data_IF_663918431513
#
_entry.id   IF_663918431513
#
_cell.length_a   1.000
_cell.length_b   1.000
_cell.length_c   1.000
_cell.angle_alpha   90.00
_cell.angle_beta   90.00
_cell.angle_gamma   90.00
#
_symmetry.space_group_name_H-M   'P 1'
#
loop_
_entity.id
_entity.type
_entity.pdbx_description
1 polymer ?
#
# COMPACT_ATOMS: atom_id res chain seq x y z
N UNK A 1 -33.18 1.97 -9.72
CA UNK A 1 -32.58 1.41 -10.61
C UNK A 1 -31.59 2.81 -11.37
N UNK A 2 -30.81 2.68 -10.50
CA UNK A 2 -29.54 4.33 -10.75
C UNK A 2 -28.47 3.33 -11.96
N UNK A 3 -28.24 3.75 -13.33
CA UNK A 3 -27.39 3.06 -14.28
C UNK A 3 -26.49 4.45 -13.98
N UNK A 4 -25.30 4.27 -13.29
CA UNK A 4 -24.22 5.10 -13.51
C UNK A 4 -23.94 5.33 -15.13
N UNK A 5 -23.74 7.06 -15.39
CA UNK A 5 -23.21 7.24 -16.79
C UNK A 5 -21.71 6.67 -17.21
N UNK A 6 -21.63 5.79 -17.93
CA UNK A 6 -20.29 5.76 -18.36
C UNK A 6 -19.57 7.00 -18.57
N UNK A 7 -18.27 6.91 -18.02
CA UNK A 7 -17.84 7.82 -18.04
C UNK A 7 -16.67 8.19 -19.39
N UNK A 8 -17.13 8.61 -20.44
CA UNK A 8 -17.08 9.08 -21.89
C UNK A 8 -15.88 10.56 -21.36
N UNK A 9 -15.03 10.24 -21.36
CA UNK A 9 -13.93 12.05 -21.15
C UNK A 9 -12.59 11.90 -20.08
N UNK A 10 -13.06 10.49 -18.83
CA UNK A 10 -12.12 10.92 -17.94
C UNK A 10 -10.72 10.29 -18.91
N UNK A 11 -9.77 11.07 -19.06
CA UNK A 11 -8.44 11.30 -19.30
C UNK A 11 -7.59 11.55 -17.99
N UNK A 12 -6.73 10.19 -17.36
CA UNK A 12 -6.19 10.11 -16.25
C UNK A 12 -5.45 11.53 -16.17
N UNK A 13 -5.33 12.32 -15.34
CA UNK A 13 -4.00 13.69 -15.38
C UNK A 13 -2.89 13.07 -15.88
N UNK A 14 -2.23 13.55 -17.20
CA UNK A 14 -1.22 13.33 -17.88
C UNK A 14 0.13 13.12 -16.41
N UNK A 15 0.85 12.67 -16.48
CA UNK A 15 1.82 12.68 -15.65
C UNK A 15 2.95 14.55 -16.28
N UNK A 16 2.96 15.02 -14.87
CA UNK A 16 3.12 16.49 -15.17
C UNK A 16 4.99 15.95 -15.97
N UNK A 17 4.58 16.47 -16.82
CA UNK A 17 6.23 16.38 -17.75
C UNK A 17 6.70 17.68 -16.84
N UNK A 18 8.14 17.51 -16.08
CA UNK A 18 8.70 18.68 -15.80
C UNK A 18 8.49 19.98 -16.21
N UNK A 19 7.47 21.19 -15.81
CA UNK A 19 8.06 22.18 -16.63
C UNK A 19 9.05 23.12 -15.74
N UNK A 20 10.11 23.04 -16.52
CA UNK A 20 11.43 23.94 -16.36
C UNK A 20 10.90 25.31 -15.52
N UNK A 21 10.58 25.25 -14.23
CA UNK A 21 11.45 26.75 -13.42
C UNK A 21 12.39 26.72 -12.89
N UNK A 22 13.52 27.03 -13.48
CA UNK A 22 15.00 27.84 -12.45
C UNK A 22 14.87 28.25 -11.23
N UNK A 23 15.58 27.36 -10.45
CA UNK A 23 16.56 27.93 -9.94
C UNK A 23 17.07 27.16 -8.57
N UNK A 24 18.65 27.05 -8.74
CA UNK A 24 19.25 25.84 -7.99
C UNK A 24 18.48 24.89 -6.52
N UNK A 25 18.10 24.25 -6.35
CA UNK A 25 18.58 23.22 -5.30
C UNK A 25 19.08 21.97 -6.02
N UNK A 26 19.67 20.75 -5.36
CA UNK A 26 20.56 20.00 -5.43
C UNK A 26 19.48 19.00 -5.70
N UNK A 27 19.49 18.47 -7.29
CA UNK A 27 18.83 17.22 -7.68
C UNK A 27 18.60 16.10 -6.66
N UNK A 28 17.79 15.56 -6.04
CA UNK A 28 18.38 14.29 -5.45
C UNK A 28 19.01 13.12 -6.67
N UNK A 29 20.32 12.50 -6.16
CA UNK A 29 20.45 11.53 -6.98
C UNK A 29 19.66 10.38 -7.90
N UNK A 30 19.58 10.51 -8.79
CA UNK A 30 18.22 9.85 -9.63
C UNK A 30 16.98 9.72 -10.19
N UNK A 31 16.72 9.57 -11.24
CA UNK A 31 15.28 9.89 -11.79
C UNK A 31 14.48 9.34 -10.65
N UNK A 32 13.82 10.28 -9.71
CA UNK A 32 12.54 9.79 -9.11
C UNK A 32 11.45 9.68 -9.44
N UNK A 33 10.85 8.80 -10.09
CA UNK A 33 9.68 8.88 -10.58
C UNK A 33 8.39 7.87 -9.52
N UNK A 34 7.53 8.71 -9.68
CA UNK A 34 6.44 8.03 -9.32
C UNK A 34 4.70 8.11 -10.26
N UNK A 35 4.06 7.48 -9.82
CA UNK A 35 2.47 7.90 -10.25
C UNK A 35 1.78 8.82 -9.15
N UNK A 36 0.77 9.20 -9.70
CA UNK A 36 -0.44 10.25 -8.46
C UNK A 36 -1.72 9.59 -8.84
N UNK A 37 -2.53 9.23 -8.47
CA UNK A 37 -3.66 9.19 -8.04
C UNK A 37 -4.23 10.59 -7.77
N UNK A 38 -5.41 11.08 -8.00
CA UNK A 38 -6.55 12.26 -7.30
C UNK A 38 -7.91 11.79 -7.44
N UNK A 39 -8.69 12.16 -6.03
CA UNK A 39 -9.97 11.77 -6.47
C UNK A 39 -10.80 12.48 -7.52
N UNK A 40 -11.58 11.74 -7.87
CA UNK A 40 -12.99 12.54 -9.02
C UNK A 40 -13.38 13.85 -8.01
N UNK A 41 -13.29 14.54 -8.24
CA UNK A 41 -14.24 16.20 -7.66
C UNK A 41 -13.24 16.10 -6.71
N UNK A 42 -11.67 16.06 -6.42
CA UNK A 42 -10.94 16.26 -5.66
C UNK A 42 -11.27 18.33 -5.02
N UNK A 43 -11.43 18.18 -4.08
CA UNK A 43 -11.55 19.37 -3.00
C UNK A 43 -10.73 19.95 -2.46
N UNK A 44 -9.76 20.76 -2.83
CA UNK A 44 -8.93 21.19 -2.04
C UNK A 44 -8.72 21.62 -0.51
N UNK A 45 -10.09 21.41 0.09
CA UNK A 45 -10.49 22.04 1.16
C UNK A 45 -10.65 21.13 2.11
N UNK A 46 -10.68 19.75 1.49
CA UNK A 46 -10.57 18.20 2.29
C UNK A 46 -9.51 17.89 2.45
N UNK A 47 -9.02 17.34 3.83
CA UNK A 47 -7.80 16.66 3.95
C UNK A 47 -8.29 15.30 3.54
N UNK A 48 -7.80 14.72 3.10
CA UNK A 48 -7.68 13.15 2.11
C UNK A 48 -7.12 12.41 2.84
N UNK A 49 -7.70 10.91 3.44
CA UNK A 49 -5.93 9.96 3.55
C UNK A 49 -5.29 9.80 2.33
N UNK A 50 -4.21 9.59 2.82
CA UNK A 50 -3.07 9.19 1.43
C UNK A 50 -2.93 6.95 1.36
N UNK A 51 -3.21 6.84 0.25
CA UNK A 51 -2.69 5.79 -0.49
C UNK A 51 -1.28 5.58 -0.47
N UNK A 52 0.34 4.80 -0.44
CA UNK A 52 1.38 4.87 -0.49
C UNK A 52 1.21 3.12 -0.96
N UNK A 53 1.54 3.48 -2.61
CA UNK A 53 1.45 2.32 -2.69
C UNK A 53 2.60 1.72 -3.78
N UNK A 54 3.05 0.36 -2.98
CA UNK A 54 4.41 -0.43 -3.33
C UNK A 54 3.65 -1.61 -4.54
N UNK A 55 4.15 -1.46 -5.57
CA UNK A 55 3.46 -2.56 -6.84
C UNK A 55 5.02 -3.62 -6.58
N UNK A 56 4.40 -4.93 -7.41
CA UNK A 56 5.52 -6.16 -7.28
C UNK A 56 6.64 -5.81 -7.88
N UNK A 57 7.28 -6.88 -7.51
CA UNK A 57 8.59 -6.74 -8.42
C UNK A 57 8.28 -7.33 -10.46
N UNK A 58 9.22 -6.41 -10.74
CA UNK A 58 9.17 -6.38 -12.00
C UNK A 58 7.74 -5.55 -12.29
N UNK A 59 6.82 -5.15 -11.78
CA UNK A 59 6.01 -4.35 -12.06
C UNK A 59 6.45 -2.80 -11.91
N UNK A 60 5.45 -1.47 -11.80
CA UNK A 60 5.96 -0.50 -12.47
C UNK A 60 4.68 0.70 -11.62
N UNK A 61 5.25 1.60 -11.12
CA UNK A 61 4.13 2.92 -10.24
C UNK A 61 3.11 3.12 -10.84
N UNK A 62 2.67 2.75 -12.50
CA UNK A 62 1.87 3.16 -12.96
C UNK A 62 0.27 2.10 -12.84
N UNK A 63 0.98 0.87 -12.17
CA UNK A 63 -0.30 -0.09 -11.72
C UNK A 63 -0.98 0.75 -10.20
N UNK A 64 -0.45 1.69 -10.62
CA UNK A 64 -1.66 2.64 -9.10
C UNK A 64 -2.77 3.03 -9.78
N UNK A 65 -3.20 3.22 -10.71
CA UNK A 65 -4.02 4.00 -11.27
C UNK A 65 -4.90 2.73 -12.17
N UNK A 66 -4.40 1.08 -12.57
CA UNK A 66 -4.94 -0.06 -12.39
C UNK A 66 -5.91 -0.28 -10.81
N UNK A 67 -5.11 0.25 -9.97
CA UNK A 67 -5.71 -0.45 -8.23
C UNK A 67 -6.77 0.50 -8.24
N UNK A 68 -6.29 2.01 -8.13
CA UNK A 68 -7.32 3.05 -7.59
C UNK A 68 -8.80 2.62 -7.80
N UNK A 69 -9.16 2.28 -9.37
CA UNK A 69 -10.71 2.19 -9.70
C UNK A 69 -11.32 1.35 -9.24
N UNK A 70 -10.47 0.06 -8.29
CA UNK A 70 -11.59 -0.75 -7.78
C UNK A 70 -11.33 -0.55 -6.05
N UNK A 71 -10.40 0.16 -6.01
CA UNK A 71 -10.47 0.48 -4.41
C UNK A 71 -11.01 1.46 -3.85
N UNK A 72 -10.74 2.99 -4.61
CA UNK A 72 -12.24 4.12 -4.36
C UNK A 72 -11.64 5.14 -5.46
N UNK A 73 -12.30 5.79 -6.59
CA UNK A 73 -12.32 6.58 -7.05
C UNK A 73 -12.53 8.32 -6.42
N UNK A 74 -12.87 8.31 -5.30
CA UNK A 74 -13.55 9.60 -4.50
C UNK A 74 -12.52 9.82 -2.95
N UNK A 75 -12.62 8.65 -2.56
CA UNK A 75 -11.90 8.50 -0.85
C UNK A 75 -10.74 8.81 -0.64
N UNK A 76 -9.29 8.74 -1.44
CA UNK A 76 -8.41 8.94 -1.45
C UNK A 76 -7.39 9.45 -2.17
N UNK A 77 -6.36 10.19 -2.14
CA UNK A 77 -5.53 10.73 -2.89
C UNK A 77 -4.24 9.47 -2.53
N UNK A 78 -3.94 9.00 -3.62
CA UNK A 78 -2.60 7.96 -4.01
C UNK A 78 -1.45 8.16 -4.82
N UNK A 79 -0.15 8.28 -4.06
CA UNK A 79 1.18 7.84 -4.64
C UNK A 79 1.76 6.86 -4.70
N UNK A 80 2.51 6.12 -5.71
CA UNK A 80 3.03 5.09 -5.76
C UNK A 80 4.71 5.60 -6.15
N UNK A 81 5.31 5.35 -5.14
CA UNK A 81 6.95 5.45 -6.15
C UNK A 81 7.32 4.77 -6.98
N UNK A 82 8.56 4.74 -7.86
CA UNK A 82 9.07 3.57 -8.85
C UNK A 82 10.26 2.83 -7.55
N UNK A 83 10.01 1.35 -7.88
CA UNK A 83 10.95 0.66 -7.23
C UNK A 83 12.71 0.75 -7.84
N UNK A 84 13.05 0.40 -6.74
CA UNK A 84 14.97 0.70 -7.30
C UNK A 84 15.18 -0.42 -9.30
N UNK A 85 15.86 0.27 -9.87
CA UNK A 85 16.10 -0.39 -10.76
C UNK A 85 17.53 -1.32 -10.46
N UNK A 86 17.45 -2.67 -9.92
CA UNK A 86 18.33 -3.59 -10.11
C UNK A 86 19.07 -4.33 -11.67
N UNK A 87 20.49 -4.47 -11.12
CA UNK A 87 21.08 -4.99 -12.60
C UNK A 87 20.28 -5.85 -13.06
N UNK A 88 19.04 -6.56 -13.03
CA UNK A 88 18.14 -6.93 -14.03
C UNK A 88 17.23 -6.26 -13.88
N UNK A 89 16.67 -6.15 -15.23
CA UNK A 89 15.90 -5.06 -16.29
C UNK A 89 14.68 -4.74 -15.64
N UNK A 90 14.18 -4.96 -14.73
CA UNK A 90 12.97 -4.66 -13.59
C UNK A 90 13.17 -3.93 -12.19
N UNK A 91 12.38 -2.75 -12.11
CA UNK A 91 12.24 -2.38 -10.49
C UNK A 91 11.31 -3.00 -10.04
N UNK A 92 11.76 -3.22 -8.79
CA UNK A 92 11.80 -3.84 -7.23
C UNK A 92 12.31 -3.24 -5.86
N UNK A 93 12.14 -4.13 -5.00
CA UNK A 93 11.98 -3.52 -4.02
C UNK A 93 13.09 -4.65 -3.16
N UNK A 94 14.33 -4.35 -3.06
CA UNK A 94 15.29 -5.65 -2.40
C UNK A 94 15.71 -5.21 -1.08
N UNK A 95 15.59 -6.06 -0.30
CA UNK A 95 15.87 -6.23 1.07
C UNK A 95 17.46 -6.25 1.68
N UNK A 96 18.14 -6.36 0.90
CA UNK A 96 19.25 -6.40 1.00
C UNK A 96 20.36 -5.33 0.22
N UNK A 97 20.98 -4.98 1.13
CA UNK A 97 21.93 -3.68 0.55
C UNK A 97 21.39 -2.08 0.45
N UNK A 98 19.92 -1.83 -0.25
CA UNK A 98 19.56 -1.08 -0.53
C UNK A 98 18.55 -0.33 0.04
N UNK A 99 17.92 -1.11 1.54
CA UNK A 99 17.19 -0.99 2.20
C UNK A 99 16.72 0.89 2.34
N UNK A 100 17.65 1.29 2.67
CA UNK A 100 17.52 2.71 3.26
C UNK A 100 17.14 3.94 2.22
N UNK A 101 17.47 3.20 0.92
CA UNK A 101 16.98 4.05 -0.46
C UNK A 101 15.69 4.01 -1.04
N UNK A 102 15.19 2.41 -0.43
CA UNK A 102 13.89 1.99 -0.50
C UNK A 102 13.24 2.85 0.36
N UNK A 103 13.58 2.91 1.52
CA UNK A 103 12.48 3.72 2.61
C UNK A 103 12.40 4.96 2.19
N UNK A 104 13.88 5.58 1.87
CA UNK A 104 13.58 7.33 1.75
C UNK A 104 13.22 7.47 0.65
N UNK A 105 12.69 6.37 -0.98
CA UNK A 105 12.13 6.54 -1.49
C UNK A 105 10.18 6.97 -1.49
N UNK A 106 10.49 6.44 -0.43
CA UNK A 106 8.40 5.79 -0.05
C UNK A 106 8.38 6.97 1.10
N UNK A 107 9.03 7.55 1.54
CA UNK A 107 9.06 9.01 2.70
C UNK A 107 9.14 9.91 2.28
N UNK A 108 10.09 9.93 0.59
CA UNK A 108 10.21 11.20 0.00
C UNK A 108 8.75 11.56 -0.72
N UNK A 109 7.98 10.19 -1.00
CA UNK A 109 6.88 10.06 -1.86
C UNK A 109 5.74 10.98 -1.19
N UNK A 110 5.46 10.45 0.44
CA UNK A 110 4.45 11.05 1.14
C UNK A 110 4.68 12.69 1.19
N UNK A 111 5.75 13.25 1.43
CA UNK A 111 6.46 14.42 1.20
C UNK A 111 5.80 15.29 0.00
N UNK A 112 6.22 14.59 -1.17
CA UNK A 112 5.76 15.12 -2.60
C UNK A 112 4.21 15.27 -2.55
N UNK A 113 3.39 14.21 -2.22
CA UNK A 113 1.86 14.48 -2.22
C UNK A 113 1.74 15.60 -0.89
N UNK A 114 2.02 15.29 0.48
CA UNK A 114 2.01 16.76 1.10
C UNK A 114 2.41 18.15 0.67
N UNK A 115 3.16 17.96 0.08
CA UNK A 115 3.76 19.90 -0.16
C UNK A 115 2.35 20.04 -1.79
N UNK A 116 1.50 19.13 -2.25
CA UNK A 116 1.27 19.43 -3.27
C UNK A 116 -0.35 19.30 -3.28
N UNK A 117 -0.89 18.81 -2.14
CA UNK A 117 -2.47 18.59 -1.98
C UNK A 117 -2.47 18.13 -0.31
N UNK A 118 -4.10 18.37 -0.16
CA UNK A 118 -4.15 18.60 1.25
C UNK A 118 -4.51 17.25 2.17
N UNK A 119 -3.35 16.33 2.60
CA UNK A 119 -3.39 15.37 3.22
C UNK A 119 -3.82 14.84 4.37
N UNK A 120 -4.36 14.40 5.15
CA UNK A 120 -5.02 14.27 6.63
C UNK A 120 -3.71 13.68 7.13
N UNK A 121 -2.75 14.04 7.97
CA UNK A 121 -1.49 13.80 8.69
C UNK A 121 -1.52 12.40 8.75
N UNK A 122 -3.12 11.79 9.80
CA UNK A 122 -3.13 11.16 10.81
C UNK A 122 -4.00 9.45 9.94
N UNK A 123 -3.93 10.04 8.60
CA UNK A 123 -4.73 8.65 7.77
C UNK A 123 -3.42 8.49 6.60
N UNK A 124 -2.20 8.12 6.39
CA UNK A 124 -1.04 7.33 5.86
C UNK A 124 -1.66 6.47 6.10
N UNK A 125 -1.98 5.06 4.41
CA UNK A 125 -1.67 4.33 4.70
C UNK A 125 -0.36 3.80 3.25
N UNK A 126 0.13 2.53 3.90
CA UNK A 126 1.31 2.17 3.25
C UNK A 126 0.55 0.52 2.55
N UNK A 127 0.59 0.21 1.66
CA UNK A 127 -0.14 -1.08 0.74
C UNK A 127 1.04 -1.75 -0.12
N UNK A 128 1.27 -2.74 -0.37
CA UNK A 128 1.76 -2.99 -1.76
C UNK A 128 1.09 -4.53 -1.94
N UNK A 129 1.35 -4.89 -2.85
CA UNK A 129 1.17 -5.69 -3.51
C UNK A 129 2.76 -7.17 -3.74
N UNK A 130 2.70 -8.55 -3.01
CA UNK A 130 3.65 -9.07 -3.35
C UNK A 130 5.13 -8.83 -3.21
N UNK A 131 6.07 -8.51 -3.15
CA UNK A 131 7.23 -7.78 -2.58
C UNK A 131 7.06 -6.77 -2.06
N UNK A 132 5.69 -5.81 -3.03
CA UNK A 132 5.68 -4.69 -2.37
C UNK A 132 5.11 -4.48 -1.24
N UNK A 133 4.21 -5.28 -1.24
CA UNK A 133 4.00 -6.19 0.32
C UNK A 133 4.62 -6.18 1.69
N UNK A 134 5.68 -7.38 0.93
CA UNK A 134 6.76 -6.92 2.35
C UNK A 134 7.63 -6.06 2.44
N UNK A 135 7.49 -5.05 1.68
CA UNK A 135 8.34 -3.86 1.59
C UNK A 135 7.21 -2.86 2.60
N UNK A 136 5.99 -2.87 2.74
CA UNK A 136 5.18 -1.92 2.73
C UNK A 136 5.33 -2.70 4.88
N UNK A 137 5.69 -4.17 4.87
CA UNK A 137 5.37 -4.35 6.23
C UNK A 137 6.59 -3.91 6.81
N UNK A 138 7.74 -4.19 6.10
CA UNK A 138 9.09 -3.91 6.62
C UNK A 138 9.20 -2.17 7.25
N UNK A 139 8.86 -1.52 5.94
CA UNK A 139 8.65 0.21 6.48
C UNK A 139 7.59 0.96 7.86
N UNK A 140 6.31 -0.03 7.36
CA UNK A 140 5.56 0.49 8.47
C UNK A 140 6.01 -0.22 10.20
N UNK A 141 6.55 -1.25 9.98
CA UNK A 141 7.18 -1.79 11.26
C UNK A 141 8.11 -0.83 11.67
N UNK A 142 9.12 -0.75 11.06
CA UNK A 142 10.26 0.32 11.12
C UNK A 142 10.26 2.26 11.74
N UNK A 143 8.97 2.24 11.12
CA UNK A 143 7.82 3.82 11.25
C UNK A 143 7.12 3.64 11.80
N UNK A 144 6.33 2.99 12.68
CA UNK A 144 4.82 2.61 13.11
C UNK A 144 3.91 3.90 13.46
N UNK A 145 4.72 4.90 13.75
CA UNK A 145 3.95 6.26 14.37
C UNK A 145 3.22 6.67 12.92
N UNK A 146 3.88 7.00 11.87
CA UNK A 146 4.08 7.53 10.75
C UNK A 146 2.74 6.88 9.68
N UNK A 147 2.20 5.85 9.68
CA UNK A 147 1.33 5.46 9.36
C UNK A 147 -0.07 5.06 10.44
N UNK A 148 -1.03 5.06 9.75
CA UNK A 148 -2.45 4.55 9.93
C UNK A 148 -3.16 3.43 10.03
N UNK A 149 -2.13 2.76 8.98
CA UNK A 149 -2.01 1.46 8.93
C UNK A 149 -1.30 0.62 7.85
N UNK A 150 -1.16 -0.92 7.56
CA UNK A 150 -0.04 -1.00 6.53
C UNK A 150 -0.74 -2.47 6.15
N UNK A 151 -0.72 -2.52 4.73
CA UNK A 151 -1.47 -3.43 3.56
C UNK A 151 -0.76 -4.07 2.85
N UNK A 152 -0.65 -5.46 3.58
CA UNK A 152 -0.12 -6.91 2.33
C UNK A 152 -0.61 -7.47 1.91
N UNK A 153 -0.80 -7.28 0.28
CA UNK A 153 -1.46 -8.49 -0.42
C UNK A 153 -0.72 -9.13 -1.18
N UNK A 154 -0.49 -10.37 -0.15
CA UNK A 154 0.52 -11.54 -0.72
C UNK A 154 1.90 -11.49 -0.88
N UNK A 155 2.77 -10.53 -0.03
CA UNK A 155 3.51 -10.19 0.88
C UNK A 155 4.06 -10.82 1.91
N UNK A 156 4.76 -11.81 2.33
CA UNK A 156 5.64 -12.45 3.65
C UNK A 156 6.19 -10.72 4.86
N UNK A 157 6.28 -11.42 5.43
CA UNK A 157 7.02 -10.54 6.56
C UNK A 157 8.40 -10.98 6.24
N UNK A 158 9.39 -9.46 5.97
CA UNK A 158 10.44 -10.02 5.70
C UNK A 158 11.59 -10.59 6.51
N UNK A 159 11.87 -11.50 6.55
CA UNK A 159 12.85 -12.37 8.29
C UNK A 159 14.48 -11.72 7.86
N UNK A 160 15.01 -11.87 8.80
CA UNK A 160 16.29 -11.91 9.56
C UNK A 160 16.84 -10.13 9.02
N UNK A 161 16.29 -9.11 9.60
CA UNK A 161 16.38 -7.59 9.77
C UNK A 161 16.41 -7.40 11.14
N UNK A 162 17.20 -6.63 11.54
CA UNK A 162 16.89 -5.80 12.39
C UNK A 162 15.76 -4.85 13.04
N UNK A 163 14.50 -5.32 12.12
CA UNK A 163 13.19 -4.41 11.88
C UNK A 163 12.52 -4.62 13.46
N UNK A 164 12.74 -5.70 14.30
CA UNK A 164 11.95 -5.32 14.86
C UNK A 164 12.45 -5.08 16.34
N UNK A 165 13.32 -4.14 16.27
CA UNK A 165 13.90 -3.87 17.28
C UNK A 165 12.63 -2.59 18.21
N UNK A 166 11.78 -2.58 17.52
CA UNK A 166 10.94 -1.52 17.64
C UNK A 166 9.31 -2.00 17.85
N UNK A 167 9.11 -3.35 18.04
CA UNK A 167 7.82 -4.22 17.93
C UNK A 167 6.83 -3.85 19.04
N UNK A 168 7.63 -3.31 20.05
CA UNK A 168 6.71 -2.90 21.16
C UNK A 168 5.75 -1.16 20.72
N UNK A 169 6.43 -0.01 19.98
CA UNK A 169 5.82 0.64 19.49
C UNK A 169 4.88 0.08 18.17
N UNK A 170 5.11 -0.85 17.40
CA UNK A 170 4.63 -1.13 16.47
C UNK A 170 3.04 -2.03 16.74
N UNK A 171 2.67 -2.00 18.03
CA UNK A 171 1.52 -3.62 18.67
C UNK A 171 0.32 -2.62 18.23
N UNK A 172 0.41 -1.07 17.93
CA UNK A 172 -0.60 -0.74 17.81
C UNK A 172 -0.95 0.15 16.05
N UNK A 173 -0.12 -0.12 15.73
CA UNK A 173 0.05 -0.17 14.20
C UNK A 173 -1.31 -1.19 13.45
N UNK A 174 -2.31 -0.94 12.66
CA UNK A 174 -3.21 -1.50 12.53
C UNK A 174 -2.74 -2.60 10.85
N UNK A 175 -2.32 -3.68 10.91
CA UNK A 175 -2.25 -4.49 9.79
C UNK A 175 -3.25 -5.47 8.96
N UNK A 176 -3.40 -5.30 7.69
CA UNK A 176 -4.07 -5.66 7.06
C UNK A 176 -3.22 -6.67 6.06
N UNK A 177 -2.92 -8.71 6.18
CA UNK A 177 -2.44 -9.22 5.39
C UNK A 177 -3.31 -10.23 4.77
N UNK A 178 -3.10 -9.92 3.30
CA UNK A 178 -4.05 -11.09 2.70
C UNK A 178 -3.11 -12.05 1.92
N UNK A 179 -3.79 -13.67 2.15
CA UNK A 179 -2.89 -14.49 1.32
C UNK A 179 -3.89 -15.58 0.50
N UNK A 180 -3.70 -15.67 -0.17
CA UNK A 180 -3.94 -16.81 -1.32
C UNK A 180 -3.79 -18.09 -0.89
N UNK A 181 -5.03 -18.94 -1.33
CA UNK A 181 -4.66 -20.25 -1.08
C UNK A 181 -3.81 -21.02 -2.40
N UNK A 182 -3.68 -20.63 -3.01
CA UNK A 182 -2.62 -20.93 -4.27
C UNK A 182 -1.80 -20.00 -4.90
N UNK A 183 -0.96 -19.35 -3.52
CA UNK A 183 -0.36 -18.41 -3.93
C UNK A 183 1.65 -19.63 -3.67
N UNK A 184 2.15 -19.24 -5.02
CA UNK A 184 3.13 -19.73 -5.18
C UNK A 184 4.76 -19.10 -4.44
N UNK A 185 4.82 -18.20 -4.47
CA UNK A 185 5.57 -17.09 -3.78
C UNK A 185 5.66 -16.53 -2.29
N UNK A 186 4.05 -16.97 -2.03
CA UNK A 186 3.81 -16.94 0.06
C UNK A 186 3.38 -18.21 0.22
N UNK A 187 3.58 -18.97 0.46
CA UNK A 187 2.99 -20.29 0.56
C UNK A 187 2.12 -20.09 2.20
N UNK A 188 1.41 -21.45 2.37
CA UNK A 188 0.47 -21.45 3.69
C UNK A 188 1.15 -21.64 5.06
N UNK A 189 2.05 -22.19 4.73
CA UNK A 189 3.46 -22.70 5.99
C UNK A 189 3.89 -21.15 6.50
N UNK A 190 4.06 -20.40 5.43
CA UNK A 190 5.14 -18.95 5.28
C UNK A 190 3.98 -17.81 6.08
N UNK A 191 2.73 -18.14 5.56
CA UNK A 191 1.75 -16.92 5.81
C UNK A 191 1.49 -17.43 7.40
N UNK A 192 1.42 -18.81 7.70
CA UNK A 192 1.06 -19.09 9.15
C UNK A 192 2.09 -18.62 9.74
N UNK A 193 3.25 -19.21 9.62
CA UNK A 193 4.70 -18.84 10.42
C UNK A 193 4.78 -17.82 10.45
N UNK A 194 4.38 -16.41 9.85
CA UNK A 194 3.91 -14.87 9.89
C UNK A 194 2.93 -14.77 11.00
N UNK A 195 2.16 -15.04 10.76
CA UNK A 195 0.85 -14.61 11.65
C UNK A 195 1.08 -15.02 13.25
N UNK A 196 1.35 -16.70 12.87
CA UNK A 196 1.90 -16.78 14.60
C UNK A 196 3.17 -16.12 15.40
N UNK A 197 3.84 -15.25 14.22
CA UNK A 197 4.77 -14.26 14.88
C UNK A 197 4.20 -12.84 15.59
N UNK A 198 3.44 -12.64 14.44
CA UNK A 198 2.92 -11.29 14.75
C UNK A 198 1.84 -11.01 15.82
N UNK A 199 0.94 -12.47 15.72
CA UNK A 199 -0.26 -12.88 16.76
C UNK A 199 1.13 -12.95 18.18
N UNK A 200 1.78 -13.11 18.28
CA UNK A 200 3.03 -13.59 19.54
C UNK A 200 3.38 -12.25 19.82
N UNK A 201 3.68 -11.06 18.90
CA UNK A 201 4.21 -10.00 19.36
C UNK A 201 3.13 -8.92 19.72
N UNK A 202 1.66 -9.81 20.03
CA UNK A 202 0.81 -8.79 20.08
C UNK A 202 0.32 -7.23 19.37
N UNK A 203 0.67 -8.02 18.00
CA UNK A 203 0.11 -6.93 16.95
C UNK A 203 -1.13 -6.81 16.49
N UNK A 204 -1.77 -5.17 16.40
CA UNK A 204 -3.03 -5.11 15.88
C UNK A 204 -3.20 -5.76 14.12
N UNK A 205 -3.79 -7.35 14.26
CA UNK A 205 -3.35 -7.74 12.99
C UNK A 205 -4.98 -8.06 12.40
N UNK A 206 -5.00 -8.25 11.22
CA UNK A 206 -6.44 -8.42 10.18
C UNK A 206 -5.92 -9.67 9.34
N UNK A 207 -6.53 -10.37 9.12
CA UNK A 207 -6.05 -11.29 7.90
C UNK A 207 -7.15 -11.54 6.84
N UNK A 208 -6.98 -11.87 5.94
CA UNK A 208 -7.78 -12.02 4.79
C UNK A 208 -7.43 -13.47 3.67
N UNK A 209 -8.14 -14.48 3.48
CA UNK A 209 -7.63 -15.79 2.85
C UNK A 209 -8.48 -15.39 1.45
N UNK A 210 -7.91 -15.77 0.14
CA UNK A 210 -8.54 -15.62 -0.99
C UNK A 210 -8.38 -17.40 -1.12
N UNK A 211 -9.41 -18.18 -2.54
CA UNK A 211 -9.34 -18.71 -2.86
C UNK A 211 -7.89 -19.23 -3.95
N UNK A 212 -7.39 -18.23 -4.81
CA UNK A 212 -6.79 -18.04 -5.25
C UNK A 212 -5.80 -17.29 -5.11
N UNK A 213 -4.68 -17.50 -6.24
CA UNK A 213 -3.44 -16.33 -6.67
C UNK A 213 -4.17 -15.03 -5.62
N UNK A 214 -3.21 -13.95 -4.68
CA UNK A 214 -3.89 -12.61 -4.67
C UNK A 214 -3.75 -11.77 -6.15
N UNK A 215 -4.82 -11.84 -6.68
CA UNK A 215 -5.01 -11.09 -7.71
C UNK A 215 -5.78 -10.29 -7.61
N UNK A 216 -5.68 -8.63 -7.92
CA UNK A 216 -5.97 -7.18 -7.57
C UNK A 216 -7.23 -7.13 -7.92
N UNK A 217 -8.21 -7.73 -8.16
CA UNK A 217 -9.30 -8.10 -8.32
C UNK A 217 -10.44 -6.80 -7.71
N UNK A 218 -11.72 -7.03 -8.26
CA UNK A 218 -12.89 -6.50 -7.26
C UNK A 218 -12.81 -6.27 -5.97
N UNK A 219 -12.91 -7.69 -5.34
CA UNK A 219 -12.99 -8.42 -4.54
C UNK A 219 -11.90 -7.90 -3.03
N UNK A 220 -10.95 -8.45 -3.70
CA UNK A 220 -9.99 -7.76 -2.83
C UNK A 220 -10.00 -6.11 -2.41
N UNK A 221 -9.72 -5.61 -3.60
CA UNK A 221 -9.70 -4.21 -3.83
C UNK A 221 -10.85 -3.60 -2.58
N UNK A 222 -11.99 -4.25 -2.86
CA UNK A 222 -13.15 -3.97 -1.79
C UNK A 222 -12.85 -4.07 -0.58
N UNK A 223 -12.21 -5.32 -0.34
CA UNK A 223 -12.19 -5.74 0.92
C UNK A 223 -11.08 -4.52 1.89
N UNK A 224 -9.58 -4.41 0.81
CA UNK A 224 -8.88 -3.24 1.12
C UNK A 224 -10.06 -1.91 1.63
N UNK A 225 -10.68 -1.30 0.59
CA UNK A 225 -11.27 -0.34 1.07
C UNK A 225 -12.14 -0.06 2.22
N UNK A 226 -12.88 -0.99 2.09
CA UNK A 226 -13.34 -1.52 3.76
C UNK A 226 -12.82 -1.44 5.26
N UNK A 227 -11.54 -2.32 5.07
CA UNK A 227 -10.48 -1.71 6.08
C UNK A 227 -9.72 -0.56 6.06
N UNK A 228 -9.56 0.19 5.54
CA UNK A 228 -9.37 1.29 4.92
C UNK A 228 -10.18 2.26 5.76
N UNK A 229 -11.51 2.15 5.34
CA UNK A 229 -12.46 3.09 5.34
C UNK A 229 -12.82 3.04 7.54
N UNK A 230 -12.27 1.52 7.95
CA UNK A 230 -12.66 1.33 8.97
C UNK A 230 -11.62 2.16 9.64
N UNK A 231 -10.43 2.00 9.32
CA UNK A 231 -9.37 2.56 10.13
C UNK A 231 -9.68 4.32 10.45
N UNK A 232 -10.06 4.88 9.40
CA UNK A 232 -10.63 6.55 9.00
C UNK A 232 -11.55 7.31 9.82
N UNK A 233 -12.84 5.84 9.84
CA UNK A 233 -14.15 6.22 10.62
C UNK A 233 -14.11 6.02 12.38
N UNK A 234 -12.96 4.91 12.73
CA UNK A 234 -12.82 4.57 13.53
C UNK A 234 -14.40 3.55 14.06
N UNK A 235 -14.87 3.41 12.99
CA UNK A 235 -16.64 2.35 13.01
C UNK A 235 -16.13 1.14 12.11
N UNK A 236 -16.26 -0.20 12.89
CA UNK A 236 -16.30 -1.57 11.93
C UNK A 236 -17.52 -1.54 11.49
N UNK A 237 -17.15 -1.72 10.14
CA UNK A 237 -18.46 -1.42 8.75
C UNK A 237 -19.32 -3.15 8.86
N UNK A 238 -19.79 -3.60 9.37
CA UNK A 238 -20.69 -4.33 9.16
C UNK A 238 -21.58 -4.69 8.14
N UNK A 239 -20.93 -5.86 7.33
CA UNK A 239 -22.15 -6.46 6.34
C UNK A 239 -22.07 -7.31 6.85
N UNK A 240 -23.55 -8.01 6.37
CA UNK A 240 -24.08 -9.45 6.42
C UNK A 240 -22.57 -10.65 6.12
N UNK A 241 -22.27 -11.46 7.10
CA UNK A 241 -21.65 -12.23 6.69
C UNK A 241 -21.46 -12.94 5.30
N UNK A 242 -20.68 -13.04 4.43
CA UNK A 242 -20.17 -13.71 3.26
C UNK A 242 -19.85 -15.37 3.90
N UNK A 243 -20.27 -16.22 3.23
CA UNK A 243 -20.41 -17.87 3.98
C UNK A 243 -19.21 -18.82 3.40
N UNK A 244 -18.69 -17.93 3.58
CA UNK A 244 -17.08 -18.45 3.25
C UNK A 244 -15.60 -17.62 3.92
N UNK A 245 -15.86 -17.80 5.30
CA UNK A 245 -14.89 -17.16 6.38
C UNK A 245 -14.16 -18.61 6.29
N UNK A 246 -13.48 -19.37 5.83
CA UNK A 246 -12.55 -20.32 6.76
C UNK A 246 -11.42 -19.89 7.26
N UNK A 247 -11.96 -19.97 8.59
CA UNK A 247 -10.38 -19.81 9.43
C UNK A 247 -9.12 -20.90 8.30
N UNK A 248 -8.16 -19.45 9.15
CA UNK A 248 -6.82 -20.06 8.37
C UNK A 248 -6.46 -21.02 9.60
N UNK A 249 -6.89 -22.38 9.50
CA UNK A 249 -6.20 -23.63 10.47
C UNK A 249 -5.40 -23.33 10.30
N UNK A 250 -4.23 -22.48 11.11
CA UNK A 250 -3.17 -22.58 11.70
C UNK A 250 -2.72 -23.42 12.91
#
# INVERSE_FOLDING_TARGET
>A
MNRIPQLAGWQAPQPQKNRKRGMGRERPHGDFHYSLFTPVHYEAGYAYPLVVWLHANGGHQEQLLDVMPGLSLRNYLAIAPRGLHLEVDSPGWPFQGYWTEVERRVLASIEIASRNYHISPDHVFLAGAREGGSAALQIGLHHPQRFAGVISLGGGVPFGTAQFTNLYAARDLPLLITHGRQARQYGEGEACQDLRMLHAAGMALAVRQYPEENQLDDQLLGDVNRWIMEQVTGQAIHLPESPTDGDIAC
#
